data_IF_848717150115
#
_entry.id   IF_848717150115
#
_cell.length_a   1.000
_cell.length_b   1.000
_cell.length_c   1.000
_cell.angle_alpha   90.00
_cell.angle_beta   90.00
_cell.angle_gamma   90.00
#
_symmetry.space_group_name_H-M   'P 1'
#
loop_
_entity.id
_entity.type
_entity.pdbx_description
1 polymer ?
#
# COMPACT_ATOMS: atom_id res chain seq x y z
N UNK A 1 -6.95 -17.62 5.41
CA UNK A 1 -6.50 -16.27 4.15
C UNK A 1 -5.76 -15.20 4.33
N UNK A 2 -4.24 -15.35 3.55
CA UNK A 2 -3.42 -14.09 3.48
C UNK A 2 -3.47 -13.30 2.43
N UNK A 3 -3.61 -12.04 2.85
CA UNK A 3 -3.67 -10.90 1.63
C UNK A 3 -2.82 -9.93 1.88
N UNK A 4 -1.79 -9.90 0.74
CA UNK A 4 -1.30 -8.73 0.89
C UNK A 4 -1.41 -7.08 0.36
N UNK A 5 -1.60 -6.38 1.15
CA UNK A 5 -2.23 -5.04 0.68
C UNK A 5 -1.12 -4.26 -0.19
N UNK A 6 0.15 -4.33 -0.27
CA UNK A 6 0.93 -3.61 -0.80
C UNK A 6 1.44 -4.36 -2.08
N UNK A 7 1.89 -4.31 -2.59
CA UNK A 7 2.55 -5.24 -3.75
C UNK A 7 3.12 -3.61 -4.88
N UNK A 8 3.82 -4.00 -5.86
CA UNK A 8 4.27 -3.16 -7.13
C UNK A 8 4.33 -4.07 -7.90
N UNK A 9 4.06 -3.72 -8.95
CA UNK A 9 4.63 -4.71 -10.46
C UNK A 9 5.08 -3.87 -11.51
N UNK A 10 6.06 -4.01 -12.41
CA UNK A 10 6.41 -3.02 -13.39
C UNK A 10 5.98 -4.37 -15.18
N UNK A 11 5.61 -3.81 -16.10
CA UNK A 11 5.56 -4.26 -17.19
C UNK A 11 6.80 -4.65 -17.40
N UNK A 12 6.59 -6.29 -18.26
CA UNK A 12 7.98 -6.98 -17.98
C UNK A 12 9.14 -6.90 -18.62
N UNK A 13 9.35 -6.36 -19.82
CA UNK A 13 9.64 -5.54 -20.55
C UNK A 13 10.39 -3.93 -19.25
N UNK A 14 9.82 -3.27 -18.69
CA UNK A 14 10.58 -2.40 -18.16
C UNK A 14 10.73 -2.78 -16.60
N UNK A 15 10.13 -4.31 -16.09
CA UNK A 15 10.82 -4.39 -14.49
C UNK A 15 12.31 -4.58 -14.42
N UNK A 16 13.17 -5.07 -14.80
CA UNK A 16 14.40 -5.01 -15.01
C UNK A 16 15.25 -3.60 -14.74
N UNK A 17 15.09 -2.85 -15.57
CA UNK A 17 15.27 -1.72 -15.41
C UNK A 17 15.05 -0.24 -14.77
N UNK A 18 13.56 -0.65 -14.49
CA UNK A 18 12.82 -0.11 -13.21
C UNK A 18 13.39 -0.52 -11.86
N UNK A 19 13.79 -1.52 -11.72
CA UNK A 19 14.31 -2.03 -10.20
C UNK A 19 15.79 -1.71 -10.13
N UNK A 20 16.53 -1.99 -11.33
CA UNK A 20 17.81 -1.55 -11.37
C UNK A 20 17.97 -0.12 -11.30
N UNK A 21 17.10 1.02 -11.58
CA UNK A 21 16.77 2.42 -11.16
C UNK A 21 16.40 2.71 -9.78
N UNK A 22 15.17 2.33 -9.00
CA UNK A 22 15.39 2.58 -7.88
C UNK A 22 16.13 2.01 -7.17
N UNK A 23 16.98 1.00 -6.90
CA UNK A 23 18.10 0.56 -6.30
C UNK A 23 18.99 1.50 -6.65
N UNK A 24 19.22 2.06 -7.42
CA UNK A 24 20.35 3.03 -7.67
C UNK A 24 19.88 4.64 -6.91
N UNK A 25 18.71 4.82 -6.84
CA UNK A 25 17.99 6.30 -6.74
C UNK A 25 17.92 6.01 -5.02
N UNK A 26 17.75 4.94 -4.45
CA UNK A 26 18.36 4.53 -3.25
C UNK A 26 19.49 4.16 -2.38
N UNK A 27 20.59 4.37 -3.36
CA UNK A 27 21.65 4.44 -2.87
C UNK A 27 22.16 2.44 -2.46
N UNK A 28 21.56 2.00 -2.79
CA UNK A 28 21.18 0.31 -2.90
C UNK A 28 21.02 0.20 -1.40
N UNK A 29 20.51 0.91 -0.89
CA UNK A 29 19.79 0.88 0.48
C UNK A 29 18.53 -0.72 0.19
N UNK A 30 18.14 -0.80 -0.55
CA UNK A 30 17.33 -1.83 -1.02
C UNK A 30 17.72 -2.80 -1.64
N UNK A 31 17.13 -4.09 -1.79
CA UNK A 31 17.36 -5.22 -2.58
C UNK A 31 16.21 -5.64 -2.83
N UNK A 32 15.79 -6.02 -4.08
CA UNK A 32 14.44 -6.64 -4.72
C UNK A 32 14.39 -8.20 -4.22
N UNK A 33 13.71 -8.39 -3.36
CA UNK A 33 13.71 -9.91 -2.92
C UNK A 33 13.11 -10.59 -4.70
N UNK A 34 12.10 -9.84 -5.29
CA UNK A 34 11.69 -11.00 -6.69
C UNK A 34 11.72 -9.77 -8.27
N UNK A 35 11.66 -10.49 -9.28
CA UNK A 35 11.81 -9.82 -10.19
C UNK A 35 10.90 -8.48 -10.60
N UNK A 36 9.97 -8.40 -10.18
CA UNK A 36 8.70 -7.10 -10.38
C UNK A 36 7.89 -7.32 -10.95
N UNK A 37 7.78 -8.33 -11.52
CA UNK A 37 6.61 -8.77 -13.00
C UNK A 37 5.33 -9.41 -12.51
N UNK A 38 4.34 -9.23 -12.62
CA UNK A 38 2.78 -9.82 -12.36
C UNK A 38 3.09 -11.30 -11.99
N UNK A 39 4.17 -11.98 -13.26
CA UNK A 39 4.58 -13.64 -13.25
C UNK A 39 5.36 -13.70 -12.22
N UNK A 40 5.99 -13.02 -12.17
CA UNK A 40 7.01 -13.03 -10.59
C UNK A 40 6.22 -13.04 -9.52
N UNK A 41 5.50 -12.02 -9.31
CA UNK A 41 4.31 -11.95 -8.02
C UNK A 41 3.47 -13.43 -8.03
N UNK A 42 2.87 -13.73 -8.79
CA UNK A 42 1.81 -14.52 -9.17
C UNK A 42 2.85 -16.13 -8.66
N UNK A 43 3.58 -16.59 -8.92
CA UNK A 43 5.06 -17.39 -8.48
C UNK A 43 5.22 -17.29 -7.08
N UNK A 44 5.40 -16.38 -6.76
CA UNK A 44 5.90 -16.26 -5.22
C UNK A 44 4.71 -16.64 -4.12
N UNK A 45 3.26 -15.78 -4.74
CA UNK A 45 2.23 -15.89 -4.30
C UNK A 45 1.92 -17.29 -4.07
N UNK A 46 2.07 -18.42 -4.94
CA UNK A 46 1.54 -19.51 -5.31
C UNK A 46 2.49 -20.46 -4.60
N UNK A 47 3.69 -19.86 -4.44
CA UNK A 47 4.62 -20.95 -3.42
C UNK A 47 4.44 -20.60 -1.95
N UNK A 48 4.10 -19.41 -1.52
CA UNK A 48 3.46 -18.97 -0.17
C UNK A 48 2.10 -18.97 0.30
N UNK A 49 1.34 -19.76 -0.70
CA UNK A 49 -0.45 -19.88 -0.33
C UNK A 49 -0.81 -18.29 -0.32
N UNK A 50 -0.67 -17.28 -0.65
CA UNK A 50 -1.29 -15.97 -0.88
C UNK A 50 -2.47 -16.12 -1.33
N UNK A 51 -3.48 -16.01 -0.65
CA UNK A 51 -4.99 -16.15 -1.72
C UNK A 51 -4.88 -14.52 -2.47
N UNK A 52 -4.42 -13.20 -1.96
CA UNK A 52 -4.39 -11.91 -2.54
C UNK A 52 -3.36 -10.92 -2.61
N UNK A 53 -3.34 -10.49 -3.39
CA UNK A 53 -2.61 -9.11 -3.16
C UNK A 53 -3.03 -7.36 -4.08
N UNK A 54 -2.72 -6.69 -3.41
CA UNK A 54 -3.55 -5.70 -3.63
C UNK A 54 -2.06 -4.39 -4.48
N UNK A 55 -2.36 -4.21 -5.68
CA UNK A 55 -1.27 -3.93 -6.70
C UNK A 55 -1.68 -2.35 -6.75
N UNK A 56 -0.26 -1.77 -5.96
CA UNK A 56 -0.42 -0.11 -6.03
C UNK A 56 0.19 0.34 -7.13
N UNK A 57 -0.36 0.91 -8.15
CA UNK A 57 -0.02 1.58 -9.13
C UNK A 57 0.78 3.29 -8.58
N UNK A 58 1.87 3.68 -8.90
CA UNK A 58 2.39 5.24 -8.25
C UNK A 58 1.98 6.03 -9.68
N UNK A 59 1.12 7.17 -9.97
CA UNK A 59 1.14 8.45 -11.25
C UNK A 59 1.76 9.23 -10.33
N UNK A 60 3.50 9.52 -11.49
CA UNK A 60 3.63 10.20 -11.09
C UNK A 60 4.55 11.47 -11.89
N UNK A 61 2.80 11.12 -12.62
CA UNK A 61 2.68 12.55 -13.68
C UNK A 61 1.10 12.34 -14.10
N UNK A 62 -0.05 13.36 -14.12
CA UNK A 62 -1.45 13.40 -14.43
C UNK A 62 -1.62 13.00 -15.76
N UNK A 63 -0.64 12.89 -16.84
CA UNK A 63 -0.83 12.11 -17.86
C UNK A 63 -0.93 10.20 -17.87
N UNK A 64 -0.90 10.12 -16.87
CA UNK A 64 -0.46 8.40 -16.30
C UNK A 64 -2.04 8.10 -15.96
N UNK A 65 -3.06 8.61 -16.01
CA UNK A 65 -3.93 7.89 -15.24
C UNK A 65 -4.70 7.17 -15.80
N UNK A 66 -5.29 7.25 -17.80
CA UNK A 66 -5.87 6.41 -17.91
C UNK A 66 -4.92 5.28 -18.49
N UNK A 67 -3.53 5.01 -18.54
CA UNK A 67 -2.81 3.81 -18.46
C UNK A 67 -3.03 2.98 -17.48
N UNK A 68 -2.93 4.44 -16.16
CA UNK A 68 -2.88 2.85 -15.06
C UNK A 68 -4.51 2.49 -14.67
N UNK A 69 -5.81 2.87 -15.07
CA UNK A 69 -7.01 2.67 -15.12
C UNK A 69 -6.79 1.00 -16.08
N UNK A 70 -6.56 1.47 -17.19
CA UNK A 70 -6.28 0.70 -18.21
C UNK A 70 -5.97 -0.73 -17.95
N UNK A 71 -4.65 -0.86 -17.29
CA UNK A 71 -4.00 -1.83 -16.82
C UNK A 71 -4.75 -2.19 -15.99
N UNK A 72 -5.29 -1.65 -14.64
CA UNK A 72 -6.27 -1.94 -13.40
C UNK A 72 -7.14 -2.90 -14.10
N UNK A 73 -7.72 -2.45 -15.33
CA UNK A 73 -8.94 -3.27 -15.94
C UNK A 73 -8.88 -4.60 -16.65
N UNK A 74 -7.63 -4.14 -17.11
CA UNK A 74 -6.85 -5.20 -17.40
C UNK A 74 -6.53 -6.56 -16.81
N UNK A 75 -6.29 -6.10 -15.61
CA UNK A 75 -5.65 -7.13 -14.52
C UNK A 75 -6.85 -7.83 -14.23
N UNK A 76 -7.87 -7.27 -13.76
CA UNK A 76 -9.73 -7.42 -13.61
C UNK A 76 -10.06 -8.36 -14.08
N UNK A 77 -10.09 -7.90 -15.63
CA UNK A 77 -10.96 -8.60 -16.54
C UNK A 77 -9.95 -9.82 -17.41
N UNK A 78 -9.02 -10.35 -16.92
CA UNK A 78 -7.91 -11.07 -17.15
C UNK A 78 -7.75 -11.66 -18.62
N UNK A 79 -7.27 -9.87 -18.94
CA UNK A 79 -6.07 -10.07 -19.92
C UNK A 79 -4.87 -10.47 -19.53
N UNK A 80 -4.14 -9.91 -18.31
CA UNK A 80 -3.08 -10.63 -17.94
C UNK A 80 -3.52 -11.62 -17.33
N UNK A 81 -4.44 -12.88 -17.56
CA UNK A 81 -4.21 -14.00 -17.21
C UNK A 81 -5.53 -14.07 -16.42
N UNK A 82 -5.80 -15.43 -16.02
CA UNK A 82 -6.53 -16.11 -15.11
C UNK A 82 -6.82 -15.80 -13.52
N UNK A 83 -5.02 -16.15 -13.45
CA UNK A 83 -4.29 -15.78 -12.04
C UNK A 83 -4.76 -14.96 -11.52
N UNK A 84 -4.16 -13.70 -12.89
CA UNK A 84 -4.10 -12.52 -12.19
C UNK A 84 -5.76 -11.79 -11.39
N UNK A 85 -6.20 -12.08 -12.78
CA UNK A 85 -7.61 -11.70 -12.23
C UNK A 85 -8.73 -12.58 -11.01
N UNK A 86 -8.08 -13.83 -10.23
CA UNK A 86 -8.64 -14.15 -9.49
C UNK A 86 -8.00 -14.19 -8.00
N UNK A 87 -6.79 -13.60 -8.57
CA UNK A 87 -5.65 -13.52 -7.23
C UNK A 87 -4.99 -12.25 -6.96
N UNK A 88 -5.39 -10.99 -7.92
CA UNK A 88 -4.80 -9.51 -8.18
C UNK A 88 -5.84 -8.38 -7.85
N UNK A 89 -5.91 -7.85 -6.46
CA UNK A 89 -7.00 -6.78 -6.24
C UNK A 89 -6.13 -5.33 -6.89
N UNK A 90 -5.96 -4.84 -7.90
CA UNK A 90 -5.84 -3.67 -8.77
C UNK A 90 -6.35 -2.89 -8.07
N UNK A 91 -5.28 -1.66 -7.24
CA UNK A 91 -5.70 -0.54 -7.27
C UNK A 91 -5.29 0.47 -8.16
N UNK A 92 -6.07 1.85 -8.50
CA UNK A 92 -5.55 2.60 -9.12
C UNK A 92 -4.50 3.77 -8.71
N UNK A 93 -4.35 5.00 -9.72
CA UNK A 93 -3.74 6.28 -8.83
C UNK A 93 -3.92 7.47 -9.82
N UNK A 94 -4.78 8.23 -8.90
CA UNK A 94 -4.49 9.69 -9.47
C UNK A 94 -3.74 10.55 -8.83
N UNK A 95 -3.47 11.29 -9.93
CA UNK A 95 -2.18 12.67 -9.62
C UNK A 95 -3.24 13.31 -8.93
N UNK A 96 -2.59 13.96 -7.56
CA UNK A 96 -3.25 15.11 -7.00
C UNK A 96 -3.71 16.55 -7.58
N UNK A 97 -2.37 16.84 -8.14
CA UNK A 97 -2.64 17.90 -8.78
C UNK A 97 -2.72 17.78 -10.65
N UNK A 98 -3.76 16.61 -11.19
CA UNK A 98 -4.15 16.57 -12.12
C UNK A 98 -5.60 17.55 -12.30
N UNK A 99 -5.68 18.52 -13.26
CA UNK A 99 -7.23 19.13 -13.31
C UNK A 99 -8.39 18.47 -13.41
N UNK A 100 -8.13 17.30 -14.01
CA UNK A 100 -9.03 16.44 -13.78
C UNK A 100 -9.27 15.18 -12.61
N UNK A 101 -8.78 15.73 -11.68
CA UNK A 101 -8.69 14.67 -10.57
C UNK A 101 -9.60 13.91 -9.53
N UNK A 102 -11.04 14.64 -9.97
CA UNK A 102 -12.34 14.50 -9.18
C UNK A 102 -12.79 14.03 -10.31
N UNK A 103 -12.67 13.83 -11.51
CA UNK A 103 -13.61 13.18 -12.56
C UNK A 103 -12.41 11.72 -12.70
N UNK A 104 -11.72 11.89 -12.74
CA UNK A 104 -10.56 10.80 -12.37
C UNK A 104 -11.29 9.47 -11.09
N UNK A 105 -11.14 10.19 -9.82
CA UNK A 105 -11.71 9.80 -8.75
C UNK A 105 -12.81 9.18 -8.60
N UNK A 106 -13.89 9.76 -9.64
CA UNK A 106 -14.61 8.76 -9.62
C UNK A 106 -15.03 8.00 -10.87
N UNK A 107 -14.17 8.16 -11.82
CA UNK A 107 -13.72 7.03 -12.96
C UNK A 107 -13.42 5.62 -12.43
N UNK A 108 -12.42 5.96 -11.37
CA UNK A 108 -12.11 4.95 -10.62
C UNK A 108 -13.30 3.96 -9.40
N UNK A 109 -14.11 5.03 -9.05
CA UNK A 109 -14.86 4.08 -8.00
C UNK A 109 -16.41 3.80 -9.55
N UNK A 110 -16.48 4.18 -10.32
CA UNK A 110 -17.37 3.96 -11.16
C UNK A 110 -17.13 2.55 -12.05
N UNK A 111 -15.45 2.41 -12.27
CA UNK A 111 -15.45 1.14 -12.94
C UNK A 111 -15.08 0.07 -11.40
N UNK A 112 -15.54 0.10 -10.18
CA UNK A 112 -15.36 -1.10 -9.13
C UNK A 112 -14.02 -0.96 -8.56
N UNK A 113 -12.98 -0.19 -9.22
CA UNK A 113 -11.51 -0.06 -8.40
C UNK A 113 -11.67 -0.04 -7.01
N UNK A 114 -11.54 -0.28 -5.92
CA UNK A 114 -12.04 -0.71 -4.86
C UNK A 114 -10.85 1.12 -3.78
N UNK A 115 -9.53 1.25 -4.43
CA UNK A 115 -9.03 1.87 -4.00
C UNK A 115 -7.88 2.78 -4.89
N UNK A 116 -7.54 3.78 -4.07
CA UNK A 116 -5.86 4.29 -4.54
C UNK A 116 -4.62 4.29 -4.11
N UNK A 117 -3.50 4.37 -4.42
CA UNK A 117 -1.89 4.19 -3.97
C UNK A 117 -2.18 6.11 -4.60
N UNK A 118 -1.55 7.09 -3.29
CA UNK A 118 -0.64 7.79 -3.02
C UNK A 118 0.96 7.55 -2.94
N UNK A 119 1.88 8.57 -3.31
CA UNK A 119 3.19 8.84 -2.65
C UNK A 119 3.16 9.76 -3.22
N UNK A 120 3.35 10.91 -1.52
CA UNK A 120 3.21 12.02 -1.98
C UNK A 120 4.90 12.55 -2.20
N UNK A 121 6.28 12.06 -2.40
CA UNK A 121 7.25 12.51 -2.84
C UNK A 121 7.42 12.65 -4.68
N UNK A 122 6.18 12.21 -5.17
CA UNK A 122 6.25 12.14 -6.70
C UNK A 122 6.15 13.39 -7.28
N UNK A 123 4.84 13.83 -7.04
CA UNK A 123 4.07 14.87 -7.09
C UNK A 123 4.48 15.82 -6.13
N UNK A 124 5.50 15.73 -4.67
CA UNK A 124 5.48 16.54 -4.06
C UNK A 124 4.45 17.16 -3.42
N UNK A 125 3.50 16.49 -2.87
CA UNK A 125 2.57 16.93 -2.04
C UNK A 125 2.40 17.04 -1.01
N UNK A 126 2.51 18.05 -0.32
CA UNK A 126 2.05 18.30 1.70
C UNK A 126 0.77 17.57 1.67
N UNK A 127 0.50 16.35 2.52
CA UNK A 127 -0.62 15.74 2.57
C UNK A 127 -1.83 16.76 3.47
N UNK A 128 -1.68 17.69 4.24
CA UNK A 128 -2.75 17.86 4.93
C UNK A 128 -3.43 19.56 4.10
N UNK A 129 -2.49 20.18 2.98
CA UNK A 129 -2.57 21.10 2.74
C UNK A 129 -4.41 20.93 2.27
N UNK A 130 -4.86 22.33 2.29
CA UNK A 130 -6.44 21.90 1.79
C UNK A 130 -6.62 21.78 0.94
N UNK A 131 -6.08 21.78 -0.43
CA UNK A 131 -6.07 21.02 -1.53
C UNK A 131 -6.04 19.54 -1.32
N UNK A 132 -5.31 19.18 -0.67
CA UNK A 132 -4.94 17.56 -0.28
C UNK A 132 -6.44 17.12 0.37
N UNK A 133 -6.82 17.94 1.38
CA UNK A 133 -8.06 17.89 2.33
C UNK A 133 -9.28 17.58 1.14
N UNK A 134 -9.06 18.01 0.54
CA UNK A 134 -10.68 18.46 -0.37
C UNK A 134 -10.38 16.96 -1.41
N UNK A 135 -9.48 16.46 -2.02
CA UNK A 135 -9.01 15.22 -2.51
C UNK A 135 -9.31 14.12 -1.33
N UNK A 136 -8.91 13.93 -0.26
CA UNK A 136 -9.12 13.09 0.59
C UNK A 136 -10.65 12.67 0.94
N UNK A 137 -11.53 13.87 0.82
CA UNK A 137 -12.58 14.02 0.97
C UNK A 137 -13.84 13.45 -0.22
N UNK A 138 -13.02 13.64 -1.14
CA UNK A 138 -13.95 12.95 -2.48
C UNK A 138 -13.24 11.28 -2.38
N UNK A 139 -12.49 11.09 -2.32
CA UNK A 139 -12.03 9.52 -2.15
C UNK A 139 -13.16 9.01 -1.06
N UNK A 140 -12.94 9.70 0.26
CA UNK A 140 -14.11 9.08 1.00
C UNK A 140 -15.48 8.99 0.65
N UNK A 141 -15.85 10.19 -0.36
CA UNK A 141 -17.52 10.18 -0.25
C UNK A 141 -17.64 9.13 -1.56
N UNK A 142 -16.66 8.97 -2.24
CA UNK A 142 -16.49 7.66 -2.99
C UNK A 142 -16.01 6.06 -2.64
N UNK A 143 -16.08 6.25 -1.45
CA UNK A 143 -15.92 4.90 -0.64
C UNK A 143 -14.38 4.64 -1.29
N UNK A 144 -13.56 5.01 -1.60
CA UNK A 144 -12.39 4.28 -2.29
C UNK A 144 -11.38 4.51 -0.81
N UNK A 145 -10.83 3.08 -0.68
CA UNK A 145 -9.46 3.18 0.32
C UNK A 145 -8.52 4.13 -0.33
N UNK A 146 -7.99 5.16 0.69
CA UNK A 146 -6.39 5.61 -0.14
C UNK A 146 -5.58 5.08 0.92
N UNK A 147 -4.33 4.29 -0.32
CA UNK A 147 -3.31 3.99 0.73
C UNK A 147 -1.80 4.80 0.41
N UNK A 148 -1.37 5.39 1.16
CA UNK A 148 -0.33 6.33 1.16
C UNK A 148 0.76 5.99 1.80
N UNK A 149 1.85 6.55 0.88
CA UNK A 149 3.21 6.45 1.67
C UNK A 149 3.67 7.22 2.50
N UNK A 150 3.52 7.16 3.56
CA UNK A 150 3.81 7.99 4.93
C UNK A 150 5.46 7.80 5.65
N UNK A 151 5.75 8.89 6.13
CA UNK A 151 7.23 9.08 6.12
C UNK A 151 8.35 9.77 5.22
N UNK A 152 9.74 9.06 5.54
CA UNK A 152 10.51 9.82 4.39
C UNK A 152 10.64 8.34 3.27
N UNK A 153 10.95 8.99 2.19
CA UNK A 153 11.72 8.23 1.10
C UNK A 153 12.76 7.97 1.66
N UNK A 154 13.45 6.96 0.85
CA UNK A 154 15.10 7.17 0.74
C UNK A 154 15.50 7.35 -0.37
N UNK A 155 14.42 7.44 -1.70
CA UNK A 155 14.91 7.62 -2.28
C UNK A 155 15.01 9.30 -3.03
N UNK A 156 14.71 9.89 -2.14
CA UNK A 156 14.27 11.32 -2.05
C UNK A 156 14.64 12.36 -0.78
N UNK A 157 15.38 13.65 -0.99
CA UNK A 157 15.29 14.40 0.21
C UNK A 157 14.68 14.24 1.31
N UNK A 158 14.69 13.98 2.96
CA UNK A 158 14.06 13.81 3.39
C UNK A 158 13.54 14.84 3.92
N UNK A 159 12.18 15.22 3.47
CA UNK A 159 11.22 16.22 3.66
C UNK A 159 10.15 15.60 3.92
N UNK A 160 9.51 16.49 5.14
CA UNK A 160 8.45 15.80 6.10
C UNK A 160 6.93 16.33 5.86
N UNK A 161 6.91 15.66 4.32
CA UNK A 161 5.41 16.42 3.43
C UNK A 161 4.32 14.91 3.77
N UNK A 162 4.51 14.18 4.04
CA UNK A 162 3.90 12.84 4.65
C UNK A 162 4.48 12.37 6.27
N UNK A 163 4.60 13.07 7.15
CA UNK A 163 4.78 12.40 8.35
C UNK A 163 3.81 12.07 8.86
N UNK A 164 4.45 11.57 9.85
CA UNK A 164 2.78 10.88 10.93
C UNK A 164 1.86 12.06 11.23
N UNK A 165 2.55 12.92 11.62
CA UNK A 165 1.70 14.47 12.09
C UNK A 165 0.94 14.53 10.97
N UNK A 166 1.25 14.79 9.96
CA UNK A 166 0.16 15.04 8.22
C UNK A 166 -1.08 14.09 8.81
N UNK A 167 -0.46 12.88 8.28
CA UNK A 167 -1.18 11.77 8.93
C UNK A 167 -2.65 11.30 9.91
N UNK A 168 -2.09 12.08 10.81
CA UNK A 168 -2.77 12.35 12.08
C UNK A 168 -4.03 13.42 11.84
N UNK A 169 -3.75 14.72 11.30
CA UNK A 169 -4.10 15.73 10.82
C UNK A 169 -5.24 15.21 9.77
N UNK A 170 -4.97 14.55 8.87
CA UNK A 170 -5.81 14.22 7.43
C UNK A 170 -6.79 13.38 8.34
N UNK A 171 -6.58 11.94 8.80
CA UNK A 171 -7.58 11.46 9.40
C UNK A 171 -8.57 12.44 10.63
N UNK A 172 -8.26 12.81 11.38
CA UNK A 172 -9.09 14.00 11.93
C UNK A 172 -9.72 15.02 10.95
N UNK A 173 -8.89 15.22 9.92
CA UNK A 173 -10.23 16.36 8.73
C UNK A 173 -11.19 15.57 8.25
N UNK A 174 -10.91 14.73 7.88
CA UNK A 174 -11.43 13.87 6.90
C UNK A 174 -11.96 12.58 7.68
N UNK A 175 -13.23 12.70 8.68
CA UNK A 175 -13.33 11.52 9.39
C UNK A 175 -14.26 10.73 8.35
N UNK A 176 -13.77 9.06 8.65
CA UNK A 176 -14.75 8.39 7.88
C UNK A 176 -13.78 7.84 6.64
N UNK A 177 -12.62 8.36 6.22
CA UNK A 177 -12.09 7.82 5.54
C UNK A 177 -11.35 6.38 5.89
N UNK A 178 -11.35 5.81 4.20
CA UNK A 178 -10.26 4.71 4.79
C UNK A 178 -9.11 4.77 4.33
N UNK A 179 -8.14 5.11 5.00
CA UNK A 179 -6.92 5.34 5.22
C UNK A 179 -5.93 4.39 5.20
N UNK A 180 -5.34 4.00 4.69
CA UNK A 180 -3.54 3.44 5.05
C UNK A 180 -2.77 3.82 4.71
N UNK A 181 -2.12 4.01 6.18
CA UNK A 181 -0.96 4.71 6.82
C UNK A 181 0.45 3.67 6.29
N UNK A 182 1.36 3.98 5.08
CA UNK A 182 2.10 2.74 4.81
C UNK A 182 3.29 2.76 5.61
N UNK A 183 3.70 1.45 5.86
CA UNK A 183 5.22 1.61 6.68
C UNK A 183 5.21 2.03 8.04
N UNK A 184 4.08 1.48 8.55
CA UNK A 184 3.35 1.39 10.09
C UNK A 184 3.27 3.14 10.33
N UNK A 185 3.27 3.59 9.18
CA UNK A 185 2.00 4.91 9.52
C UNK A 185 3.14 5.96 9.32
N UNK A 186 5.08 5.62 8.84
CA UNK A 186 6.01 6.72 8.94
C UNK A 186 6.97 5.90 8.86
N UNK A 187 7.52 5.58 7.91
CA UNK A 187 8.75 5.43 7.10
C UNK A 187 10.20 5.95 7.69
N UNK A 188 10.78 5.72 8.55
CA UNK A 188 11.87 5.98 9.06
C UNK A 188 11.93 7.15 10.39
N UNK A 189 9.95 7.14 10.49
CA UNK A 189 9.86 8.56 11.19
C UNK A 189 8.71 7.27 12.43
N UNK A 190 9.13 6.27 12.95
CA UNK A 190 8.28 5.35 13.74
C UNK A 190 7.83 5.85 15.16
N UNK A 191 9.14 6.75 15.41
CA UNK A 191 9.13 7.90 17.19
C UNK A 191 7.58 8.68 17.08
N UNK A 192 7.96 9.91 15.73
CA UNK A 192 6.48 10.35 15.67
C UNK A 192 5.09 9.37 15.74
N UNK A 193 5.41 8.59 14.65
CA UNK A 193 3.89 7.54 14.60
C UNK A 193 3.53 7.10 15.53
N UNK A 194 4.37 6.61 16.48
CA UNK A 194 4.33 6.47 18.38
C UNK A 194 3.38 7.37 18.37
N UNK A 195 3.50 8.48 18.60
CA UNK A 195 2.84 9.87 18.91
C UNK A 195 1.81 10.03 18.42
N UNK A 196 1.75 10.12 17.21
CA UNK A 196 0.75 10.70 16.42
C UNK A 196 -0.26 9.62 15.51
N UNK A 197 -0.04 8.54 15.27
CA UNK A 197 -0.96 7.51 14.65
C UNK A 197 -1.63 6.21 15.49
N UNK A 198 -0.94 5.54 16.77
CA UNK A 198 -0.95 5.15 17.70
C UNK A 198 -2.21 5.11 18.19
N UNK A 199 -2.86 4.20 18.12
CA UNK A 199 -4.25 4.00 18.49
C UNK A 199 -5.21 4.85 18.18
N UNK A 200 -4.72 5.25 16.94
CA UNK A 200 -6.16 6.11 15.67
C UNK A 200 -6.97 5.39 15.19
N UNK A 201 -7.73 5.99 14.97
CA UNK A 201 -9.11 5.32 13.54
C UNK A 201 -7.75 5.31 12.07
N UNK A 202 -6.71 4.82 11.75
CA UNK A 202 -5.84 4.65 10.71
C UNK A 202 -5.66 2.93 10.79
N UNK A 203 -5.18 2.61 9.10
CA UNK A 203 -4.82 1.03 8.93
C UNK A 203 -3.54 1.57 8.93
N UNK A 204 -2.66 0.74 9.36
CA UNK A 204 -0.97 0.59 9.26
C UNK A 204 -0.99 -0.70 8.95
N UNK A 205 -0.60 -0.67 7.54
CA UNK A 205 0.35 -1.60 6.44
C UNK A 205 1.95 -2.05 7.49
N UNK A 206 2.03 -3.39 6.98
CA UNK A 206 3.20 -3.85 7.92
C UNK A 206 4.56 -4.26 7.15
N UNK A 207 4.71 -3.14 6.01
CA UNK A 207 5.56 -3.33 4.94
C UNK A 207 6.61 -2.53 5.71
N UNK A 208 7.38 -3.06 6.24
CA UNK A 208 8.98 -2.50 6.76
C UNK A 208 10.21 -3.19 6.21
N UNK A 209 11.51 -3.24 6.10
CA UNK A 209 12.63 -3.76 5.95
C UNK A 209 13.28 -4.67 6.80
N UNK A 210 14.05 -5.64 6.73
CA UNK A 210 14.18 -6.77 7.61
C UNK A 210 15.19 -5.91 8.69
N UNK A 211 16.18 -4.99 8.01
CA UNK A 211 17.18 -4.33 8.76
C UNK A 211 16.36 -3.67 9.69
N UNK A 212 15.34 -3.36 9.93
CA UNK A 212 14.11 -2.22 10.60
C UNK A 212 13.80 -3.37 11.53
N UNK A 213 13.86 -4.66 11.20
CA UNK A 213 12.76 -5.42 12.39
C UNK A 213 13.29 -5.56 13.81
N UNK A 214 14.31 -5.00 14.10
CA UNK A 214 15.05 -5.14 15.70
C UNK A 214 14.45 -3.59 15.90
N UNK A 215 14.11 -2.33 15.96
CA UNK A 215 13.82 -1.50 15.98
C UNK A 215 12.94 -1.41 16.76
N UNK A 216 12.99 -0.87 18.12
CA UNK A 216 11.63 -0.70 19.15
C UNK A 216 10.10 -0.37 18.73
N UNK A 217 10.72 1.24 18.20
CA UNK A 217 9.16 2.03 17.36
C UNK A 217 8.09 1.14 16.99
N UNK A 218 9.01 0.27 15.53
CA UNK A 218 8.15 -0.39 14.51
C UNK A 218 7.31 -1.44 15.69
N UNK A 219 8.44 -2.11 16.41
CA UNK A 219 7.67 -3.33 17.12
C UNK A 219 6.70 -3.10 18.26
N UNK A 220 6.97 -1.97 18.51
CA UNK A 220 5.62 -1.04 19.68
C UNK A 220 4.43 -0.93 18.52
N UNK A 221 4.80 -0.14 17.39
CA UNK A 221 3.33 0.11 16.60
C UNK A 221 2.78 -1.28 16.08
N UNK A 222 3.45 -2.37 15.90
CA UNK A 222 2.95 -3.38 15.49
C UNK A 222 1.93 -3.92 16.58
N UNK A 223 2.48 -3.96 18.12
CA UNK A 223 2.07 -4.78 19.19
C UNK A 223 0.94 -3.76 19.84
N UNK A 224 0.83 -2.75 19.97
CA UNK A 224 -0.05 -1.49 20.68
C UNK A 224 -1.10 -0.78 19.78
N UNK A 225 -0.70 -1.08 18.42
CA UNK A 225 -2.04 -0.75 17.59
C UNK A 225 -3.10 -1.16 17.59
N UNK A 226 -4.23 -0.80 17.00
CA UNK A 226 -5.43 -2.36 17.73
C UNK A 226 -5.17 -2.79 16.31
N UNK A 227 -5.38 -4.37 16.71
CA UNK A 227 -5.18 -5.47 15.52
C UNK A 227 -6.57 -5.23 14.54
N UNK A 228 -7.43 -4.62 14.87
CA UNK A 228 -8.43 -4.45 13.59
C UNK A 228 -8.28 -3.36 12.86
N UNK A 229 -6.80 -2.61 13.20
CA UNK A 229 -6.48 -1.58 11.94
C UNK A 229 -4.75 -2.17 11.74
N UNK A 230 -4.75 -3.17 11.96
CA UNK A 230 -3.20 -3.62 11.07
C UNK A 230 -3.31 -4.60 10.12
N UNK A 231 -2.64 -4.73 8.65
CA UNK A 231 -2.95 -4.83 7.42
C UNK A 231 -1.85 -5.46 6.90
N UNK A 232 -1.79 -6.96 7.13
CA UNK A 232 -0.59 -7.41 6.24
C UNK A 232 -0.04 -7.12 4.61
N UNK A 233 1.23 -6.72 4.87
CA UNK A 233 1.77 -6.26 3.67
C UNK A 233 3.41 -6.25 3.45
N UNK A 234 3.61 -6.47 2.30
CA UNK A 234 5.33 -6.57 2.08
C UNK A 234 6.31 -5.57 1.30
N UNK A 235 5.18 -4.59 0.70
CA UNK A 235 5.86 -3.74 -0.33
C UNK A 235 6.55 -4.61 -1.31
N UNK A 236 6.28 -5.84 -1.86
CA UNK A 236 6.60 -6.01 -3.08
C UNK A 236 7.01 -5.82 -4.38
N UNK A 237 8.29 -5.54 -4.72
CA UNK A 237 9.46 -6.67 -4.71
C UNK A 237 10.38 -6.73 -3.73
N UNK A 238 10.71 -5.54 -2.96
CA UNK A 238 11.09 -5.07 -2.14
C UNK A 238 11.28 -5.97 -0.59
N UNK A 239 10.65 -6.80 -0.15
CA UNK A 239 10.39 -7.56 0.83
C UNK A 239 9.67 -9.07 0.33
N UNK A 240 10.74 -10.21 0.83
CA UNK A 240 9.76 -11.41 0.47
C UNK A 240 8.05 -11.66 1.36
N UNK A 241 7.51 -12.32 1.11
CA UNK A 241 6.28 -12.76 2.18
C UNK A 241 7.16 -13.74 2.72
N UNK A 242 8.41 -14.35 3.15
CA UNK A 242 8.37 -15.26 4.26
C UNK A 242 8.84 -13.80 5.06
N UNK A 243 9.43 -13.21 4.68
CA UNK A 243 9.96 -12.05 5.66
C UNK A 243 8.73 -10.71 6.61
N UNK A 244 7.91 -10.95 5.82
CA UNK A 244 7.05 -9.82 5.99
C UNK A 244 6.19 -10.81 7.06
N UNK A 245 5.88 -11.98 6.79
CA UNK A 245 5.33 -12.81 7.54
C UNK A 245 5.82 -12.93 8.58
N UNK A 246 7.09 -13.35 9.08
CA UNK A 246 8.13 -13.25 10.01
C UNK A 246 8.25 -12.38 10.70
N UNK A 247 8.29 -10.60 10.28
CA UNK A 247 7.93 -9.71 11.04
C UNK A 247 6.49 -9.62 11.94
N UNK A 248 5.22 -9.95 11.01
CA UNK A 248 4.18 -9.97 11.81
C UNK A 248 4.49 -11.05 12.89
N UNK A 249 4.62 -12.26 12.62
CA UNK A 249 4.49 -13.21 13.84
C UNK A 249 5.34 -12.47 15.22
N UNK A 250 6.84 -11.48 15.27
CA UNK A 250 7.24 -11.05 15.98
C UNK A 250 6.28 -10.18 16.94
N UNK A 251 5.45 -10.17 16.81
CA UNK A 251 3.93 -9.68 17.39
C UNK A 251 3.55 -10.24 18.98
N UNK A 252 3.88 -11.34 18.49
CA UNK A 252 3.43 -12.42 19.48
C UNK A 252 1.57 -12.48 19.99
N UNK A 253 1.06 -12.14 18.49
CA UNK A 253 -0.27 -12.28 18.26
C UNK A 253 -1.03 -13.55 18.30
N UNK A 254 -2.25 -13.95 19.47
CA UNK A 254 -3.13 -14.73 19.49
C UNK A 254 -3.44 -15.27 17.87
N UNK A 255 -3.61 -16.54 17.71
CA UNK A 255 -4.10 -17.21 16.44
C UNK A 255 -5.00 -16.53 15.59
N UNK A 256 -6.25 -15.93 16.48
CA UNK A 256 -7.29 -15.11 16.00
C UNK A 256 -6.95 -13.36 15.40
N UNK A 257 -5.88 -12.97 16.60
CA UNK A 257 -5.25 -11.84 15.60
C UNK A 257 -4.57 -11.82 14.76
N UNK A 258 -3.37 -12.78 14.33
CA UNK A 258 -2.81 -13.03 13.07
C UNK A 258 -3.58 -13.48 12.00
N UNK A 259 -4.32 -14.37 12.22
CA UNK A 259 -5.66 -14.33 11.08
C UNK A 259 -6.40 -12.99 10.97
N UNK A 260 -6.36 -12.28 11.38
CA UNK A 260 -7.42 -11.04 11.32
C UNK A 260 -6.12 -9.89 10.64
N UNK A 261 -4.80 -10.01 11.40
CA UNK A 261 -3.83 -9.34 10.59
C UNK A 261 -3.22 -9.76 9.08
N UNK A 262 -3.32 -11.11 9.60
CA UNK A 262 -3.16 -11.80 7.69
C UNK A 262 -3.74 -11.76 6.38
N UNK A 263 -5.46 -11.50 7.14
CA UNK A 263 -5.87 -11.09 5.87
C UNK A 263 -7.81 -10.68 6.43
N UNK A 264 -8.09 -10.99 7.67
CA UNK A 264 -9.09 -10.90 7.74
C UNK A 264 -10.03 -9.03 8.27
N UNK A 265 -8.95 -8.22 8.48
CA UNK A 265 -9.01 -6.87 8.31
C UNK A 265 -8.62 -6.35 6.86
N UNK A 266 -8.17 -6.92 5.92
CA UNK A 266 -8.28 -6.31 4.24
C UNK A 266 -9.31 -6.97 3.58
N UNK A 267 -10.09 -8.60 4.02
CA UNK A 267 -10.74 -8.97 3.73
C UNK A 267 -12.41 -7.68 3.99
N UNK A 268 -12.72 -7.62 4.96
CA UNK A 268 -13.54 -6.67 5.39
C UNK A 268 -13.26 -5.27 4.77
N UNK A 269 -12.19 -4.71 4.62
CA UNK A 269 -11.99 -3.20 4.18
C UNK A 269 -12.54 -3.43 2.62
N UNK A 270 -11.70 -4.49 1.95
CA UNK A 270 -12.01 -4.40 0.33
C UNK A 270 -12.98 -5.27 -0.21
N UNK A 271 -14.14 -5.81 0.86
CA UNK A 271 -14.89 -6.45 0.75
C UNK A 271 -14.65 -7.96 -0.02
N UNK A 272 -13.74 -8.35 0.32
CA UNK A 272 -13.16 -9.60 -0.22
C UNK A 272 -14.33 -10.83 0.66
N UNK A 273 -14.77 -12.14 -0.10
CA UNK A 273 -15.83 -12.68 0.91
C UNK A 273 -15.05 -14.18 1.53
N UNK A 274 -13.91 -14.09 0.48
CA UNK A 274 -13.53 -15.91 0.66
C UNK A 274 -12.04 -16.02 0.09
N UNK A 275 -11.49 -17.01 0.55
CA UNK A 275 -10.16 -17.33 0.30
C UNK A 275 -10.27 -17.80 -1.71
N UNK A 276 -9.64 -17.38 -2.32
CA UNK A 276 -8.71 -17.91 -3.57
C UNK A 276 -7.53 -19.56 -3.86
N UNK A 277 -8.43 -20.85 -3.52
CA UNK A 277 -7.03 -21.66 -3.76
C UNK A 277 -6.30 -21.55 -4.72
N UNK A 278 -5.37 -21.70 -4.70
CA UNK A 278 -4.41 -21.82 -6.29
C UNK A 278 -4.76 -23.57 -6.30
N UNK A 279 -4.74 -23.65 -7.95
CA UNK A 279 -4.96 -24.72 -8.58
C UNK A 279 -3.76 -25.52 -8.69
#
# INVERSE_FOLDING_TARGET
MLIDVHVHTFPDELAPRALKKLVEKCDHYVTPASDGTIQGLLADMRQMQVDYAVICPIATKPSQFGGILSEALAIRDGARGANAARHIHPFASVHPFDEARFDHLAKVAENGIRGIKLHPYYPSCVLDTPEMLEYFRCCRDLNLVVQCHCGFDIGFPFEPICGPERVARVIHEVPGLHFIAVHLGGWKQWGSALDNVLGKNVFLDTSILPQNFEEDAPNRLLREHPVDRLLFATDWPWLSFTDGIRFVRKGGFKPTQEAAIFGGNAAALLGITSPAPWK
#
